data_IF_373643564015
#
_entry.id   IF_373643564015
#
_cell.length_a   1.000
_cell.length_b   1.000
_cell.length_c   1.000
_cell.angle_alpha   90.00
_cell.angle_beta   90.00
_cell.angle_gamma   90.00
#
_symmetry.space_group_name_H-M   'P 1'
#
loop_
_entity.id
_entity.type
_entity.pdbx_description
1 polymer ?
#
# COMPACT_ATOMS: atom_id res chain seq x y z
N UNK A 1 -5.31 -3.70 -15.45
CA UNK A 1 -6.00 -2.60 -15.83
C UNK A 1 -4.68 -1.43 -16.31
N UNK A 2 -5.22 -0.71 -16.79
CA UNK A 2 -4.61 0.64 -17.54
C UNK A 2 -5.53 1.96 -17.47
N UNK A 3 -4.19 3.19 -17.51
CA UNK A 3 -5.15 4.22 -17.50
C UNK A 3 -4.12 5.14 -18.25
N UNK A 4 -4.93 6.30 -18.79
CA UNK A 4 -4.53 7.59 -19.50
C UNK A 4 -5.15 8.99 -18.88
N UNK A 5 -4.25 9.77 -18.77
CA UNK A 5 -4.65 10.99 -18.25
C UNK A 5 -4.22 12.17 -19.55
N UNK A 6 -5.33 12.89 -20.13
CA UNK A 6 -5.09 13.31 -21.43
C UNK A 6 -4.92 14.94 -20.41
N UNK A 7 -3.60 15.55 -20.65
CA UNK A 7 -2.96 16.62 -20.35
C UNK A 7 -1.45 17.01 -20.88
N UNK A 8 -1.04 18.52 -20.54
CA UNK A 8 0.31 18.21 -20.98
C UNK A 8 1.37 18.01 -19.55
N UNK A 9 2.37 17.29 -19.30
CA UNK A 9 3.54 17.22 -18.55
C UNK A 9 4.50 17.38 -18.74
N UNK A 10 5.10 17.55 -17.95
CA UNK A 10 6.58 18.50 -18.14
C UNK A 10 7.48 17.00 -18.04
N UNK A 11 8.67 16.99 -18.89
CA UNK A 11 9.48 16.19 -18.75
C UNK A 11 10.55 16.16 -17.66
N UNK A 12 10.78 15.28 -16.88
CA UNK A 12 11.46 15.73 -15.94
C UNK A 12 12.77 15.25 -16.10
N UNK A 13 13.49 14.79 -17.00
CA UNK A 13 14.77 14.67 -17.80
C UNK A 13 15.19 16.15 -18.73
N UNK A 14 14.16 16.86 -18.54
CA UNK A 14 14.45 18.11 -18.83
C UNK A 14 14.04 18.19 -21.10
N UNK A 15 13.41 16.69 -21.13
CA UNK A 15 13.16 17.08 -22.94
C UNK A 15 11.79 18.59 -22.74
N UNK A 16 11.20 17.96 -24.18
CA UNK A 16 9.78 18.41 -24.39
C UNK A 16 8.91 17.86 -23.38
N UNK A 17 7.67 19.17 -23.19
CA UNK A 17 6.56 18.05 -22.58
C UNK A 17 5.38 17.35 -23.18
N UNK A 18 5.13 16.37 -22.25
CA UNK A 18 4.40 15.28 -23.39
C UNK A 18 2.58 15.21 -23.23
N UNK A 19 2.71 14.95 -24.44
CA UNK A 19 0.77 15.40 -24.70
C UNK A 19 0.10 14.35 -23.88
N UNK A 20 -0.12 13.85 -22.68
CA UNK A 20 -0.40 12.99 -21.59
C UNK A 20 0.45 11.95 -20.87
N UNK A 21 -0.10 11.15 -20.23
CA UNK A 21 0.38 9.93 -19.48
C UNK A 21 -0.27 9.01 -18.93
N UNK A 22 0.50 7.97 -18.99
CA UNK A 22 -0.67 6.53 -19.24
C UNK A 22 0.30 5.54 -18.13
N UNK A 23 -0.23 4.53 -17.71
CA UNK A 23 0.08 3.16 -16.42
C UNK A 23 -0.86 2.56 -16.84
N UNK A 24 0.22 1.10 -16.52
CA UNK A 24 -0.74 -0.13 -16.03
C UNK A 24 -0.34 -0.59 -14.58
N UNK A 25 -1.72 -1.03 -14.41
CA UNK A 25 -1.45 -1.79 -13.38
C UNK A 25 -2.13 -3.73 -13.29
N UNK A 26 -2.13 -4.54 -12.08
CA UNK A 26 -2.35 -5.40 -11.64
C UNK A 26 -2.97 -5.39 -10.52
N UNK A 27 -4.05 -6.20 -10.05
CA UNK A 27 -4.33 -6.67 -8.92
C UNK A 27 -4.47 -7.74 -8.46
N UNK A 28 -4.35 -8.85 -7.42
CA UNK A 28 -5.11 -10.56 -7.35
C UNK A 28 -4.97 -10.35 -5.61
N UNK A 29 -6.38 -10.67 -5.29
CA UNK A 29 -6.66 -11.41 -4.26
C UNK A 29 -7.50 -12.72 -3.82
N UNK A 30 -6.63 -13.58 -2.90
CA UNK A 30 -7.19 -14.98 -2.54
C UNK A 30 -7.15 -15.30 -1.53
N UNK A 31 -8.14 -16.15 -0.78
CA UNK A 31 -8.30 -16.50 0.00
C UNK A 31 -7.37 -17.84 -0.10
N UNK A 32 -6.66 -18.03 0.62
CA UNK A 32 -5.70 -19.31 0.46
C UNK A 32 -5.78 -20.24 0.95
N UNK A 33 -6.29 -20.37 2.67
CA UNK A 33 -6.86 -20.98 3.71
C UNK A 33 -8.14 -20.85 4.31
N UNK A 34 -8.85 -21.11 4.04
CA UNK A 34 -10.28 -21.10 5.17
C UNK A 34 -10.74 -22.13 6.27
N UNK A 35 -10.98 -22.03 6.96
CA UNK A 35 -10.64 -22.47 8.66
C UNK A 35 -12.59 -22.65 8.67
N UNK A 36 -13.09 -21.91 9.30
CA UNK A 36 -14.17 -22.40 9.48
C UNK A 36 -15.32 -20.73 9.32
N UNK A 37 -15.93 -20.80 7.99
CA UNK A 37 -17.46 -19.46 7.85
C UNK A 37 -16.01 -18.59 7.02
N UNK A 38 -15.96 -17.26 7.62
CA UNK A 38 -15.68 -16.80 7.33
C UNK A 38 -13.89 -16.26 7.47
N UNK A 39 -13.35 -17.40 9.09
CA UNK A 39 -12.03 -17.29 9.12
C UNK A 39 -11.02 -18.36 8.13
N UNK A 40 -9.83 -17.44 8.71
CA UNK A 40 -8.61 -17.94 7.60
C UNK A 40 -8.09 -16.97 7.02
N UNK A 41 -7.03 -16.96 6.27
CA UNK A 41 -5.74 -16.57 5.57
C UNK A 41 -6.24 -15.70 4.18
N UNK A 42 -6.42 -14.76 3.84
CA UNK A 42 -6.71 -14.28 2.52
C UNK A 42 -4.95 -13.51 2.33
N UNK A 43 -4.43 -13.72 1.01
CA UNK A 43 -3.12 -12.94 0.38
C UNK A 43 -3.52 -11.81 -0.26
N UNK A 44 -3.04 -11.19 -1.14
CA UNK A 44 -3.22 -9.72 -1.92
C UNK A 44 -1.53 -9.37 -2.65
N UNK A 45 -2.09 -8.99 -3.73
CA UNK A 45 -0.33 -8.44 -4.27
C UNK A 45 -1.47 -7.82 -5.33
N UNK A 46 -0.52 -5.95 -5.62
CA UNK A 46 -0.71 -5.50 -6.59
C UNK A 46 0.65 -4.59 -7.32
N UNK A 47 0.54 -4.60 -8.58
CA UNK A 47 1.63 -4.04 -8.81
C UNK A 47 1.26 -2.96 -10.04
N UNK A 48 2.41 -1.55 -10.03
CA UNK A 48 2.09 -0.46 -11.45
C UNK A 48 3.26 0.20 -11.62
N UNK A 49 3.16 0.49 -12.86
CA UNK A 49 3.86 1.45 -13.78
C UNK A 49 3.39 1.97 -14.93
N UNK A 50 4.16 3.60 -14.52
CA UNK A 50 3.79 4.37 -14.69
C UNK A 50 5.23 5.06 -15.56
N UNK A 51 5.52 5.71 -16.97
CA UNK A 51 6.28 6.49 -17.32
C UNK A 51 7.63 7.50 -16.65
N UNK A 52 8.56 7.04 -16.46
CA UNK A 52 9.46 7.54 -15.33
C UNK A 52 9.94 8.93 -15.60
N UNK A 53 9.89 9.53 -17.44
CA UNK A 53 10.03 10.71 -17.65
C UNK A 53 8.95 11.94 -17.41
N UNK A 54 7.88 11.56 -17.04
CA UNK A 54 6.70 12.23 -16.44
C UNK A 54 5.86 11.96 -15.31
N UNK A 55 6.23 10.60 -14.28
CA UNK A 55 5.65 10.35 -13.62
C UNK A 55 6.42 10.23 -12.04
N UNK A 56 6.29 10.90 -11.08
CA UNK A 56 7.27 10.68 -9.59
C UNK A 56 7.46 9.29 -9.59
N UNK A 57 6.13 8.45 -9.79
CA UNK A 57 6.35 6.68 -8.96
C UNK A 57 6.39 6.21 -10.76
N UNK A 58 7.61 5.76 -11.05
CA UNK A 58 7.91 4.51 -11.76
C UNK A 58 6.67 3.28 -11.79
N UNK A 59 7.90 2.86 -10.35
CA UNK A 59 7.11 0.80 -10.20
C UNK A 59 6.36 1.33 -9.14
N UNK A 60 5.48 0.39 -8.43
CA UNK A 60 5.05 0.52 -7.20
C UNK A 60 4.49 -1.15 -7.21
N UNK A 61 4.36 -1.68 -5.94
CA UNK A 61 4.60 -3.47 -5.87
C UNK A 61 3.58 -2.82 -4.39
N UNK A 62 2.63 -3.49 -4.24
CA UNK A 62 2.02 -4.04 -2.69
C UNK A 62 1.68 -5.69 -2.38
N UNK A 63 2.17 -6.58 -1.27
CA UNK A 63 1.21 -7.37 -1.22
C UNK A 63 1.46 -7.55 0.62
N UNK A 64 0.21 -8.54 1.02
CA UNK A 64 0.16 -8.56 2.24
C UNK A 64 -0.61 -9.79 2.46
N UNK A 65 -0.94 -10.01 3.64
CA UNK A 65 -2.08 -11.21 3.98
C UNK A 65 -2.85 -11.10 5.32
N UNK A 66 -3.98 -11.25 5.28
CA UNK A 66 -4.73 -11.11 6.54
C UNK A 66 -6.09 -12.27 6.98
N UNK A 67 -6.01 -12.12 7.95
CA UNK A 67 -6.13 -13.53 8.95
C UNK A 67 -7.25 -13.09 9.80
N UNK A 68 -8.14 -13.57 9.64
CA UNK A 68 -9.72 -13.49 10.31
C UNK A 68 -10.00 -14.45 11.40
N UNK A 69 -10.27 -14.32 12.24
CA UNK A 69 -10.04 -15.60 13.62
C UNK A 69 -8.91 -15.90 14.27
N UNK A 70 -7.34 -15.58 14.07
CA UNK A 70 -6.43 -16.08 14.52
C UNK A 70 -6.19 -16.06 16.14
N UNK A 71 -6.76 -15.55 16.97
CA UNK A 71 -6.52 -15.33 18.23
C UNK A 71 -7.88 -16.02 18.55
N UNK A 72 -7.98 -17.14 19.60
CA UNK A 72 -9.05 -17.77 19.86
C UNK A 72 -9.59 -17.03 21.09
N UNK A 73 -11.32 -17.15 20.53
CA UNK A 73 -11.94 -16.75 21.30
C UNK A 73 -12.48 -15.43 20.67
N UNK A 74 -11.95 -14.54 19.69
CA UNK A 74 -12.27 -13.25 18.53
C UNK A 74 -11.86 -13.79 17.70
N UNK A 75 -13.34 -14.81 17.12
CA UNK A 75 -13.46 -15.39 15.56
C UNK A 75 -13.44 -14.21 14.56
N UNK A 76 -13.81 -13.43 14.91
CA UNK A 76 -14.07 -11.86 14.07
C UNK A 76 -13.19 -11.35 13.85
N UNK A 77 -12.42 -11.23 15.04
CA UNK A 77 -11.25 -10.32 14.67
C UNK A 77 -9.97 -10.20 13.43
N UNK A 78 -9.66 -9.58 12.60
CA UNK A 78 -8.63 -8.92 11.94
C UNK A 78 -7.35 -8.65 12.44
N UNK A 79 -6.17 -9.83 11.74
CA UNK A 79 -4.82 -9.45 11.58
C UNK A 79 -4.49 -9.26 10.44
N UNK A 80 -3.80 -8.42 10.24
CA UNK A 80 -3.00 -8.01 8.66
C UNK A 80 -1.55 -7.64 8.63
N UNK A 81 -0.58 -7.89 7.86
CA UNK A 81 0.41 -8.23 7.37
C UNK A 81 0.39 -7.49 5.99
N UNK A 82 1.48 -6.34 5.74
CA UNK A 82 1.03 -5.62 4.20
C UNK A 82 2.74 -5.11 4.15
N UNK A 83 3.56 -5.28 3.01
CA UNK A 83 4.40 -4.42 2.27
C UNK A 83 3.83 -3.56 1.44
N UNK A 84 4.27 -2.22 1.08
CA UNK A 84 4.25 -1.54 0.11
C UNK A 84 5.75 -0.90 -0.02
N UNK A 85 5.47 -0.79 -1.73
CA UNK A 85 7.44 -0.29 -2.03
C UNK A 85 6.86 1.03 -3.25
N UNK A 86 7.35 1.90 -3.42
CA UNK A 86 7.72 2.48 -4.65
C UNK A 86 8.74 3.19 -5.04
N UNK A 87 9.35 2.60 -6.35
CA UNK A 87 10.12 3.30 -7.20
C UNK A 87 9.92 4.52 -7.82
N UNK A 88 10.95 5.61 -7.25
CA UNK A 88 10.63 7.29 -8.02
C UNK A 88 11.53 6.99 -9.31
N UNK A 89 11.13 7.65 -10.07
CA UNK A 89 11.40 8.16 -11.50
C UNK A 89 13.06 8.87 -11.07
N UNK A 90 13.90 7.89 -11.79
CA UNK A 90 15.39 8.09 -12.05
C UNK A 90 15.95 9.44 -12.06
N UNK A 91 14.78 10.28 -13.13
CA UNK A 91 15.08 11.43 -13.70
C UNK A 91 15.00 12.56 -12.49
N UNK A 92 14.31 11.88 -11.43
CA UNK A 92 13.78 12.94 -10.31
C UNK A 92 15.49 13.01 -9.29
N UNK A 93 16.56 13.95 -9.43
CA UNK A 93 17.78 13.94 -8.19
C UNK A 93 17.48 13.63 -6.94
N UNK A 94 18.08 12.98 -6.57
CA UNK A 94 17.94 13.01 -4.61
C UNK A 94 17.14 12.07 -4.14
N UNK A 95 16.16 11.66 -5.05
CA UNK A 95 14.97 10.17 -4.78
C UNK A 95 15.71 9.14 -5.42
N UNK A 96 14.60 8.03 -4.58
CA UNK A 96 15.00 6.83 -4.88
C UNK A 96 13.66 5.91 -4.94
N UNK A 97 13.81 5.19 -3.20
CA UNK A 97 11.90 4.45 -3.42
C UNK A 97 12.17 4.64 -2.02
N UNK A 98 10.84 4.40 -1.23
CA UNK A 98 9.99 4.40 -0.33
C UNK A 98 9.64 2.95 0.15
N UNK A 99 9.88 1.91 0.91
CA UNK A 99 9.36 1.01 1.75
C UNK A 99 8.71 1.67 2.91
N UNK A 100 7.31 0.82 2.81
CA UNK A 100 6.67 0.69 4.26
C UNK A 100 6.22 -0.97 4.42
N UNK A 101 6.46 -0.87 5.67
CA UNK A 101 6.03 -2.67 6.43
C UNK A 101 5.00 -1.82 7.32
N UNK A 102 3.72 -2.74 7.53
CA UNK A 102 2.67 -2.83 8.07
C UNK A 102 2.58 -3.67 8.93
N UNK A 103 2.13 -3.62 10.44
CA UNK A 103 1.35 -4.90 10.78
C UNK A 103 0.03 -4.16 11.46
N UNK A 104 -1.34 -4.72 11.11
CA UNK A 104 -2.46 -4.04 11.91
C UNK A 104 -3.25 -5.17 12.44
N UNK A 105 -4.23 -4.87 13.21
CA UNK A 105 -5.03 -5.36 14.23
C UNK A 105 -6.08 -4.43 14.50
N UNK A 106 -7.36 -5.35 13.75
CA UNK A 106 -8.31 -4.82 14.12
C UNK A 106 -9.65 -5.28 14.93
N UNK A 107 -10.02 -4.93 15.79
CA UNK A 107 -10.67 -5.61 17.02
C UNK A 107 -12.32 -5.12 16.78
N UNK A 108 -12.60 -6.07 16.77
CA UNK A 108 -14.48 -5.72 16.70
C UNK A 108 -15.50 -5.58 17.97
N UNK A 109 -15.40 -4.62 18.34
CA UNK A 109 -16.30 -4.54 19.67
C UNK A 109 -17.42 -5.32 19.53
N UNK A 110 -18.31 -4.37 18.75
CA UNK A 110 -19.99 -4.65 18.17
C UNK A 110 -20.13 -4.38 16.45
N UNK A 111 -21.14 -4.65 16.17
CA UNK A 111 -21.15 -4.33 14.45
C UNK A 111 -21.40 -2.84 14.04
N UNK A 112 -21.69 -1.91 14.86
CA UNK A 112 -21.20 -0.86 15.26
C UNK A 112 -20.01 0.03 15.49
N UNK A 113 -19.37 -0.86 16.00
CA UNK A 113 -17.94 -0.26 16.55
C UNK A 113 -16.41 -1.04 16.60
N UNK A 114 -15.61 -0.55 15.95
CA UNK A 114 -14.57 -0.78 15.52
C UNK A 114 -13.22 -0.40 15.92
N UNK A 115 -12.34 -1.33 16.64
CA UNK A 115 -10.96 -0.08 16.44
C UNK A 115 -10.07 -0.65 15.98
N UNK A 116 -8.94 -0.20 15.65
CA UNK A 116 -7.92 -0.78 14.48
C UNK A 116 -6.30 -0.19 14.90
N UNK A 117 -5.77 -1.17 15.50
CA UNK A 117 -3.84 -0.70 15.85
C UNK A 117 -3.32 -0.82 14.88
N UNK A 118 -2.08 -0.08 14.55
CA UNK A 118 -1.08 -0.73 13.79
C UNK A 118 0.37 -0.11 14.01
N UNK A 119 1.36 -0.50 13.19
CA UNK A 119 2.60 -0.37 13.50
C UNK A 119 2.96 -0.21 12.35
N UNK A 120 3.97 0.95 11.70
CA UNK A 120 4.53 0.67 10.30
C UNK A 120 6.00 1.09 10.36
N UNK A 121 7.09 0.71 10.07
CA UNK A 121 7.88 0.74 9.41
C UNK A 121 8.43 0.99 8.13
N UNK A 122 8.77 2.31 8.24
CA UNK A 122 8.98 3.56 6.83
C UNK A 122 10.14 3.43 6.58
N UNK A 123 11.25 2.83 5.30
CA UNK A 123 12.30 2.88 4.96
C UNK A 123 12.77 3.77 3.92
N UNK A 124 13.57 5.22 4.40
CA UNK A 124 13.71 5.95 3.40
C UNK A 124 12.66 6.95 3.17
N UNK A 125 11.72 7.40 4.12
CA UNK A 125 11.06 8.34 4.21
C UNK A 125 10.78 9.24 3.09
N UNK A 126 9.88 9.61 2.20
CA UNK A 126 9.69 10.32 1.13
C UNK A 126 10.79 9.97 0.11
N UNK A 127 11.21 8.71 -0.23
CA UNK A 127 12.12 8.13 -1.15
C UNK A 127 13.72 9.24 -1.25
N UNK A 128 13.91 9.14 -0.24
CA UNK A 128 15.18 10.43 0.37
C UNK A 128 16.65 9.84 1.28
N UNK A 129 17.54 10.10 0.98
CA UNK A 129 18.25 9.65 2.31
C UNK A 129 17.76 11.22 3.01
N UNK A 130 17.57 11.89 3.45
CA UNK A 130 17.41 13.06 3.78
C UNK A 130 17.09 12.89 5.41
N UNK A 131 16.14 11.52 5.76
CA UNK A 131 15.53 11.39 6.64
C UNK A 131 15.71 9.62 7.77
N UNK A 132 16.10 10.02 8.37
CA UNK A 132 16.05 8.52 9.30
C UNK A 132 14.55 7.46 8.60
N UNK A 133 15.07 6.39 8.72
CA UNK A 133 13.62 5.36 9.14
C UNK A 133 12.65 5.55 10.23
N UNK A 134 11.63 5.58 9.55
CA UNK A 134 10.45 5.86 11.07
C UNK A 134 9.48 4.92 11.35
N UNK A 135 9.18 5.11 12.51
CA UNK A 135 8.12 4.03 13.26
C UNK A 135 7.23 4.83 13.20
N UNK A 136 5.88 4.67 13.18
CA UNK A 136 4.74 4.85 12.90
C UNK A 136 3.45 3.93 13.67
N UNK A 137 2.79 4.64 14.68
CA UNK A 137 2.23 4.29 15.28
C UNK A 137 0.59 4.75 14.87
N UNK A 138 -0.54 3.73 14.63
CA UNK A 138 -1.73 4.19 14.15
C UNK A 138 -2.77 3.90 14.95
N UNK A 139 -4.19 4.28 15.56
CA UNK A 139 -4.66 4.32 16.09
C UNK A 139 -6.02 4.59 14.91
N UNK A 140 -6.99 3.92 14.44
CA UNK A 140 -8.40 4.27 13.86
C UNK A 140 -9.81 3.53 14.46
N UNK A 141 -11.10 4.27 14.71
CA UNK A 141 -11.81 3.72 15.34
C UNK A 141 -12.91 3.58 14.19
N UNK A 142 -13.63 2.91 14.34
CA UNK A 142 -15.03 3.38 13.04
C UNK A 142 -16.35 3.06 14.27
N UNK A 143 -16.91 3.92 13.98
CA UNK A 143 -18.54 3.53 13.92
C UNK A 143 -19.79 3.89 13.26
N UNK A 144 -20.61 2.93 12.84
CA UNK A 144 -21.40 3.08 11.95
C UNK A 144 -22.53 3.15 13.04
N UNK A 145 -23.74 3.89 12.31
CA UNK A 145 -24.93 4.50 12.79
C UNK A 145 -26.15 4.46 11.86
#
# INVERSE_FOLDING_TARGET
GAWHHAGSFDDFGGGSAHDGTQGIYASAEQMVYREYGDQGLAVFARAGYAPEDRSEVEYSFQFGASYIGLIPGRDIDTFGLGLSHATISSDLPGRTSETVTEAAYEYIMSDEFTIQSSVQWVLDPGATDEFDDALVFGLRTNLSF
#
